data_IF_767133690119
#
_entry.id   IF_767133690119
#
_cell.length_a   1.000
_cell.length_b   1.000
_cell.length_c   1.000
_cell.angle_alpha   90.00
_cell.angle_beta   90.00
_cell.angle_gamma   90.00
#
_symmetry.space_group_name_H-M   'P 1'
#
loop_
_entity.id
_entity.type
_entity.pdbx_description
1 polymer ?
#
# COMPACT_ATOMS: atom_id res chain seq x y z
N UNK A 1 9.49 3.15 18.89
CA UNK A 1 9.68 4.20 17.68
C UNK A 1 8.51 4.49 17.63
N UNK A 2 8.75 6.09 16.74
CA UNK A 2 7.75 6.84 16.72
C UNK A 2 6.35 6.52 15.80
N UNK A 3 5.28 7.34 16.22
CA UNK A 3 4.06 6.77 15.52
C UNK A 3 4.43 6.69 13.79
N UNK A 4 4.95 7.58 13.85
CA UNK A 4 5.04 7.44 11.95
C UNK A 4 6.36 6.51 11.19
N UNK A 5 6.73 5.62 12.03
CA UNK A 5 7.54 4.59 11.35
C UNK A 5 6.79 3.44 11.23
N UNK A 6 5.81 3.60 12.45
CA UNK A 6 5.04 2.63 12.44
C UNK A 6 3.96 2.55 11.24
N UNK A 7 3.23 3.89 10.96
CA UNK A 7 2.83 3.62 9.90
C UNK A 7 3.40 3.39 8.54
N UNK A 8 4.95 3.90 8.50
CA UNK A 8 5.35 3.50 7.30
C UNK A 8 5.96 1.78 6.92
N UNK A 9 5.69 1.22 8.20
CA UNK A 9 5.86 -0.03 7.83
C UNK A 9 4.74 -0.78 7.68
N UNK A 10 3.24 0.24 7.83
CA UNK A 10 2.30 -0.38 7.57
C UNK A 10 1.60 -0.34 6.79
N UNK A 11 2.30 1.05 5.62
CA UNK A 11 2.29 1.16 4.34
C UNK A 11 2.79 0.32 3.37
N UNK A 12 4.06 -0.23 3.91
CA UNK A 12 4.98 -1.41 3.33
C UNK A 12 4.37 -2.52 2.96
N UNK A 13 3.85 -3.06 4.43
CA UNK A 13 3.26 -4.63 4.22
C UNK A 13 1.80 -4.40 3.56
N UNK A 14 1.02 -2.91 3.67
CA UNK A 14 -0.04 -2.78 2.59
C UNK A 14 0.15 -2.68 0.98
N UNK A 15 1.48 -2.39 0.79
CA UNK A 15 1.71 -2.25 -0.67
C UNK A 15 1.71 -4.26 -1.65
N UNK A 16 2.75 -4.60 -0.31
CA UNK A 16 2.89 -6.00 -0.27
C UNK A 16 1.25 -6.99 -0.70
N UNK A 17 0.48 -6.51 0.45
CA UNK A 17 -0.80 -7.14 -0.01
C UNK A 17 -1.68 -6.83 -0.85
N UNK A 18 -1.76 -5.66 -1.62
CA UNK A 18 -1.99 -5.25 -2.96
C UNK A 18 -1.67 -5.72 -3.94
N UNK A 19 -0.32 -6.19 -3.75
CA UNK A 19 0.44 -6.75 -4.73
C UNK A 19 -0.19 -7.96 -5.16
N UNK A 20 -0.48 -8.72 -4.09
CA UNK A 20 -0.80 -10.34 -4.22
C UNK A 20 -2.25 -10.22 -4.81
N UNK A 21 -3.26 -9.02 -3.70
CA UNK A 21 -4.67 -8.57 -4.00
C UNK A 21 -4.33 -8.60 -6.25
N UNK A 22 -3.75 -8.14 -6.75
CA UNK A 22 -3.76 -7.72 -7.92
C UNK A 22 -3.46 -9.18 -8.65
N UNK A 23 -3.03 -9.79 -8.08
CA UNK A 23 -2.66 -11.39 -8.83
C UNK A 23 -3.50 -12.46 -8.64
N UNK A 24 -4.04 -12.42 -7.36
CA UNK A 24 -5.13 -13.09 -7.07
C UNK A 24 -6.73 -12.97 -7.91
N UNK A 25 -6.87 -11.61 -8.04
CA UNK A 25 -7.82 -11.22 -9.38
C UNK A 25 -7.82 -11.10 -10.35
N UNK A 26 -6.49 -11.51 -10.82
CA UNK A 26 -6.16 -11.79 -12.14
C UNK A 26 -5.58 -10.57 -12.81
N UNK A 27 -5.70 -9.58 -12.56
CA UNK A 27 -4.94 -7.94 -12.91
C UNK A 27 -4.10 -8.25 -13.53
N UNK A 28 -4.06 -8.47 -15.22
CA UNK A 28 -2.83 -8.45 -15.87
C UNK A 28 -2.83 -7.14 -16.41
N UNK A 29 -3.83 -5.99 -16.07
CA UNK A 29 -3.31 -4.32 -17.07
C UNK A 29 -2.54 -3.53 -15.88
N UNK A 30 -1.79 -2.83 -16.16
CA UNK A 30 -1.46 -1.53 -15.30
C UNK A 30 -2.50 -0.50 -14.94
N UNK A 31 -3.20 -0.30 -15.35
CA UNK A 31 -4.53 0.90 -15.02
C UNK A 31 -5.66 0.12 -14.00
N UNK A 32 -5.49 -1.46 -14.61
CA UNK A 32 -6.37 -2.06 -13.46
C UNK A 32 -5.77 -2.44 -12.06
N UNK A 33 -4.02 -2.36 -11.89
CA UNK A 33 -3.61 -2.57 -11.02
C UNK A 33 -3.99 -1.07 -10.22
N UNK A 34 -3.55 0.02 -11.00
CA UNK A 34 -3.27 1.55 -10.53
C UNK A 34 -4.96 1.79 -9.58
N UNK A 35 -5.98 1.41 -10.36
CA UNK A 35 -7.20 1.49 -9.81
C UNK A 35 -7.33 0.64 -8.42
N UNK A 36 -6.96 -0.49 -8.34
CA UNK A 36 -7.27 -1.46 -7.11
C UNK A 36 -6.05 -0.98 -6.27
N UNK A 37 -5.17 -0.65 -6.57
CA UNK A 37 -4.04 0.03 -5.67
C UNK A 37 -4.73 1.19 -5.05
N UNK A 38 -4.94 2.23 -5.73
CA UNK A 38 -5.19 3.50 -5.28
C UNK A 38 -6.88 3.00 -4.40
N UNK A 39 -7.74 2.28 -4.78
CA UNK A 39 -9.14 1.89 -4.07
C UNK A 39 -8.53 0.98 -2.30
N UNK A 40 -7.45 0.28 -2.11
CA UNK A 40 -6.93 -0.10 -1.34
C UNK A 40 -6.34 1.03 -0.62
N UNK A 41 -5.52 1.80 -1.22
CA UNK A 41 -5.06 2.81 -0.59
C UNK A 41 -5.86 3.70 0.19
N UNK A 42 -6.47 4.18 -0.42
CA UNK A 42 -8.29 5.25 0.24
C UNK A 42 -8.67 4.72 1.28
N UNK A 43 -9.20 2.87 1.56
CA UNK A 43 -9.70 2.44 2.46
C UNK A 43 -8.15 2.59 3.60
N UNK A 44 -7.32 1.68 3.07
CA UNK A 44 -6.22 1.94 4.90
C UNK A 44 -5.91 3.20 4.95
N UNK A 45 -6.12 4.56 4.50
CA UNK A 45 -5.21 5.25 4.66
C UNK A 45 -6.50 6.11 5.31
N UNK A 46 -7.68 5.85 5.23
CA UNK A 46 -8.65 6.09 6.35
C UNK A 46 -8.98 5.18 7.75
N UNK A 47 -8.47 4.08 7.59
CA UNK A 47 -8.80 3.14 8.91
C UNK A 47 -7.34 3.87 9.85
N UNK A 48 -5.96 4.15 8.83
CA UNK A 48 -4.95 4.33 9.04
C UNK A 48 -5.38 6.06 10.70
N UNK A 49 -6.01 6.11 9.55
CA UNK A 49 -6.66 8.07 9.91
C UNK A 49 -6.97 8.04 11.43
N UNK A 50 -7.92 6.80 11.08
CA UNK A 50 -9.32 6.63 12.69
C UNK A 50 -7.84 6.65 14.06
N UNK A 51 -7.37 5.34 13.28
CA UNK A 51 -6.82 4.95 14.35
C UNK A 51 -5.18 5.48 14.73
N UNK A 52 -4.75 6.75 14.57
CA UNK A 52 -3.64 7.08 14.86
C UNK A 52 -3.74 9.33 15.18
N UNK A 53 -4.99 9.34 14.67
CA UNK A 53 -5.53 10.51 14.80
C UNK A 53 -5.18 11.05 16.55
N UNK A 54 -5.44 9.94 17.53
CA UNK A 54 -5.01 10.41 18.66
C UNK A 54 -3.80 10.26 18.79
N UNK A 55 -3.02 9.96 18.48
CA UNK A 55 -1.36 9.67 18.55
C UNK A 55 -0.68 10.16 17.52
N UNK A 56 -0.92 11.36 16.90
CA UNK A 56 0.07 12.04 15.96
C UNK A 56 0.15 13.80 15.82
N UNK A 57 0.96 14.29 15.87
CA UNK A 57 0.91 15.99 15.87
C UNK A 57 -0.45 16.57 15.04
N UNK A 58 -0.23 15.98 13.51
CA UNK A 58 -1.14 16.25 12.42
C UNK A 58 -1.63 15.21 11.99
N UNK A 59 -2.72 15.19 11.71
CA UNK A 59 -4.02 14.50 10.61
C UNK A 59 -3.28 13.85 9.26
N UNK A 60 -2.77 15.12 8.93
CA UNK A 60 -2.16 15.13 7.65
C UNK A 60 -0.78 14.74 7.25
N UNK A 61 -0.11 14.44 8.68
CA UNK A 61 1.30 13.53 8.36
C UNK A 61 1.06 12.13 8.23
N UNK A 62 0.07 11.43 8.61
CA UNK A 62 -0.25 10.10 8.60
C UNK A 62 -0.99 10.71 6.58
N UNK A 63 -1.34 10.72 5.97
CA UNK A 63 -1.55 10.84 4.17
C UNK A 63 -0.15 11.02 3.54
N UNK A 64 0.58 11.88 4.19
CA UNK A 64 1.72 12.35 3.60
C UNK A 64 3.22 11.31 3.84
N UNK A 65 2.92 11.02 4.72
CA UNK A 65 4.00 9.97 5.40
C UNK A 65 3.89 8.77 4.58
N UNK A 66 4.50 7.95 3.64
CA UNK A 66 4.81 6.70 3.12
C UNK A 66 3.70 6.89 1.97
N UNK A 67 3.16 7.81 1.37
CA UNK A 67 2.34 7.52 -0.21
C UNK A 67 3.53 6.87 -1.00
N UNK A 68 4.37 7.32 -1.00
CA UNK A 68 5.83 6.86 -1.90
C UNK A 68 5.72 5.31 -1.83
N UNK A 69 5.73 5.33 -0.74
CA UNK A 69 6.28 3.40 0.16
C UNK A 69 5.41 2.99 -0.31
N UNK A 70 4.21 3.28 -0.31
CA UNK A 70 2.96 1.82 -0.43
C UNK A 70 3.35 2.13 -1.86
N UNK A 71 3.33 3.21 -2.85
CA UNK A 71 3.03 3.29 -4.33
C UNK A 71 4.68 2.15 -4.65
N UNK A 72 5.83 2.38 -4.05
CA UNK A 72 7.09 1.71 -4.39
C UNK A 72 6.90 0.39 -4.24
N UNK A 73 6.40 -0.38 -3.11
CA UNK A 73 6.42 -1.44 -2.56
C UNK A 73 5.06 -2.31 -3.54
N UNK A 74 3.57 -1.67 -3.74
CA UNK A 74 3.24 -2.31 -4.81
C UNK A 74 3.79 -2.89 -5.66
N UNK A 75 4.28 -1.49 -6.65
CA UNK A 75 5.21 -1.87 -8.15
C UNK A 75 6.13 -2.93 -8.30
N UNK A 76 6.68 -2.89 -7.03
CA UNK A 76 7.79 -3.59 -6.49
C UNK A 76 7.53 -4.87 -6.36
N UNK A 77 6.51 -5.45 -5.46
CA UNK A 77 5.82 -6.70 -5.30
C UNK A 77 5.09 -7.29 -6.10
N UNK A 78 4.73 -6.53 -6.88
CA UNK A 78 3.49 -6.94 -7.89
C UNK A 78 4.44 -7.34 -9.11
N UNK A 79 5.41 -6.79 -10.21
CA UNK A 79 7.00 -7.40 -10.65
C UNK A 79 7.42 -8.34 -10.19
N UNK A 80 7.45 -8.11 -9.07
CA UNK A 80 8.64 -9.43 -8.55
C UNK A 80 7.70 -10.62 -8.36
N UNK A 81 6.12 -10.77 -8.24
CA UNK A 81 5.56 -11.69 -7.76
C UNK A 81 5.05 -12.04 -9.38
N UNK A 82 4.53 -11.45 -10.38
CA UNK A 82 4.18 -11.46 -11.82
C UNK A 82 5.30 -12.30 -12.09
N UNK A 83 6.35 -11.59 -12.05
CA UNK A 83 7.85 -12.57 -13.00
C UNK A 83 8.03 -13.91 -12.05
N UNK A 84 7.50 -14.18 -10.89
CA UNK A 84 7.82 -15.43 -10.36
C UNK A 84 6.89 -16.38 -10.50
N UNK A 85 5.33 -15.56 -10.84
CA UNK A 85 4.95 -16.64 -11.49
C UNK A 85 4.53 -17.04 -13.07
N UNK A 86 5.10 -16.31 -13.55
CA UNK A 86 5.15 -16.04 -14.99
C UNK A 86 6.31 -17.29 -15.72
N UNK A 87 7.49 -16.97 -14.42
CA UNK A 87 8.70 -18.46 -14.88
C UNK A 87 8.55 -19.88 -14.32
N UNK A 88 7.22 -20.08 -13.90
CA UNK A 88 6.59 -21.27 -13.25
C UNK A 88 5.81 -22.11 -14.62
#
# INVERSE_FOLDING_TARGET
MSPLNIIYWIKVALGFFTAILCILLGVNNIIGGAALSMAVYVLSDKILRQIFIAKVNKPSDITKTGIMIYILSWIFFWALLYTLLSSI
#
